data_IF_686107116093
#
_entry.id   IF_686107116093
#
_cell.length_a   1.000
_cell.length_b   1.000
_cell.length_c   1.000
_cell.angle_alpha   90.00
_cell.angle_beta   90.00
_cell.angle_gamma   90.00
#
_symmetry.space_group_name_H-M   'P 1'
#
loop_
_entity.id
_entity.type
_entity.pdbx_description
1 polymer ?
#
# COMPACT_ATOMS: atom_id res chain seq x y z
N UNK A 1 -34.67 -60.95 47.54
CA UNK A 1 -34.31 -60.17 48.99
C UNK A 1 -33.35 -58.78 49.16
N UNK A 2 -34.09 -57.61 49.48
CA UNK A 2 -33.50 -56.57 49.62
C UNK A 2 -32.36 -55.56 48.86
N UNK A 3 -32.48 -54.87 48.04
CA UNK A 3 -33.15 -53.07 48.46
C UNK A 3 -31.45 -52.57 48.02
N UNK A 4 -31.00 -51.62 47.58
CA UNK A 4 -31.20 -49.92 47.65
C UNK A 4 -30.75 -49.30 45.85
N UNK A 5 -31.98 -48.30 45.73
CA UNK A 5 -31.81 -47.22 45.05
C UNK A 5 -30.25 -46.02 45.68
N UNK A 6 -29.77 -46.06 44.53
CA UNK A 6 -29.00 -44.83 45.06
C UNK A 6 -28.55 -43.93 44.24
N UNK A 7 -29.49 -42.94 44.19
CA UNK A 7 -30.02 -41.95 43.12
C UNK A 7 -28.31 -40.98 43.43
N UNK A 8 -27.78 -40.75 41.69
CA UNK A 8 -26.34 -39.91 41.60
C UNK A 8 -27.18 -38.42 41.74
N UNK A 9 -26.69 -37.58 42.42
CA UNK A 9 -26.92 -35.93 42.32
C UNK A 9 -26.36 -35.17 40.99
N UNK A 10 -27.21 -34.58 40.50
CA UNK A 10 -26.82 -33.82 39.27
C UNK A 10 -25.61 -32.60 39.58
N UNK A 11 -24.56 -32.48 38.89
CA UNK A 11 -23.85 -31.43 39.13
C UNK A 11 -24.50 -30.32 38.36
N UNK A 12 -24.76 -29.03 39.17
CA UNK A 12 -24.69 -27.88 38.53
C UNK A 12 -23.83 -26.99 38.58
N UNK A 13 -23.40 -26.66 37.00
CA UNK A 13 -22.26 -25.67 36.92
C UNK A 13 -22.31 -24.37 37.65
N UNK A 14 -21.85 -24.43 38.51
CA UNK A 14 -21.51 -22.86 39.29
C UNK A 14 -21.03 -21.88 38.61
N UNK A 15 -21.28 -20.94 37.78
CA UNK A 15 -20.68 -19.92 37.06
C UNK A 15 -20.15 -18.92 38.64
N UNK A 16 -19.06 -19.08 38.75
CA UNK A 16 -18.35 -18.02 39.40
C UNK A 16 -18.18 -16.42 38.64
N UNK A 17 -19.19 -15.34 38.84
CA UNK A 17 -18.76 -14.51 38.11
C UNK A 17 -17.72 -13.37 39.49
N UNK A 18 -16.85 -12.76 38.99
CA UNK A 18 -16.23 -12.02 39.42
C UNK A 18 -16.43 -10.42 39.34
N UNK A 19 -17.80 -10.15 40.39
CA UNK A 19 -17.78 -8.52 40.43
C UNK A 19 -16.92 -7.80 41.44
N UNK A 20 -15.63 -7.32 40.38
CA UNK A 20 -15.07 -5.83 41.01
C UNK A 20 -15.75 -4.58 41.08
N UNK A 21 -16.33 -4.50 42.31
CA UNK A 21 -16.93 -3.06 42.29
C UNK A 21 -16.29 -2.20 43.32
N UNK A 22 -15.44 -1.37 42.33
CA UNK A 22 -14.70 -0.03 43.18
C UNK A 22 -16.07 0.99 43.75
N UNK A 23 -16.53 1.18 45.18
CA UNK A 23 -17.19 1.87 45.43
C UNK A 23 -16.21 3.14 45.67
N UNK A 24 -16.31 4.22 45.33
CA UNK A 24 -15.83 5.34 45.31
C UNK A 24 -15.89 5.75 46.67
N UNK A 25 -14.73 5.92 47.52
CA UNK A 25 -14.75 6.92 49.07
C UNK A 25 -15.14 8.29 48.90
N UNK A 26 -16.16 8.65 49.07
CA UNK A 26 -16.35 10.40 48.67
C UNK A 26 -15.35 10.92 49.80
N UNK A 27 -14.26 11.56 49.67
CA UNK A 27 -13.23 12.39 49.86
C UNK A 27 -14.34 14.06 50.19
N UNK A 28 -14.63 14.10 51.50
CA UNK A 28 -15.18 15.73 51.64
C UNK A 28 -14.64 16.16 51.29
N UNK A 29 -13.73 16.67 50.75
CA UNK A 29 -13.01 18.13 50.79
C UNK A 29 -13.77 19.39 51.08
N UNK A 30 -13.83 19.86 52.24
CA UNK A 30 -14.53 21.45 52.33
C UNK A 30 -13.81 22.43 51.71
N UNK A 31 -14.51 22.73 50.74
CA UNK A 31 -14.41 24.12 49.70
C UNK A 31 -14.54 25.36 50.49
N UNK A 32 -13.29 25.86 51.13
CA UNK A 32 -12.98 27.47 51.47
C UNK A 32 -12.58 27.86 50.28
N UNK A 33 -13.25 28.65 49.52
CA UNK A 33 -13.22 29.83 48.63
C UNK A 33 -11.36 30.46 48.84
N UNK A 34 -11.25 31.04 47.62
CA UNK A 34 -11.56 31.28 46.26
C UNK A 34 -10.87 30.78 45.29
N UNK A 35 -10.67 29.82 45.03
CA UNK A 35 -10.36 28.65 43.54
C UNK A 35 -11.04 28.53 42.14
N UNK A 36 -12.81 29.57 42.67
CA UNK A 36 -13.68 29.20 41.71
C UNK A 36 -13.82 29.86 40.13
N UNK A 37 -12.61 31.02 40.72
CA UNK A 37 -12.50 31.88 39.84
C UNK A 37 -11.08 31.64 38.88
N UNK A 38 -10.63 30.66 39.34
CA UNK A 38 -9.30 29.98 38.47
C UNK A 38 -9.25 29.37 37.34
N UNK A 39 -10.61 28.18 37.71
CA UNK A 39 -11.04 27.22 37.12
C UNK A 39 -11.66 27.80 35.78
N UNK A 40 -12.50 29.13 35.80
CA UNK A 40 -13.39 29.81 34.22
C UNK A 40 -11.95 30.09 33.68
N UNK A 41 -11.40 30.34 33.81
CA UNK A 41 -10.16 31.12 33.06
C UNK A 41 -9.17 30.00 32.46
N UNK A 42 -9.25 28.94 32.94
CA UNK A 42 -8.27 28.09 32.23
C UNK A 42 -9.25 27.18 31.44
N UNK A 43 -10.72 27.14 31.09
CA UNK A 43 -11.46 26.64 30.52
C UNK A 43 -11.68 27.68 29.16
N UNK A 44 -11.75 28.73 29.78
CA UNK A 44 -12.03 29.94 28.55
C UNK A 44 -10.59 30.06 27.68
N UNK A 45 -9.74 30.01 27.91
CA UNK A 45 -7.99 29.69 27.12
C UNK A 45 -8.10 28.90 26.44
N UNK A 46 -8.42 27.45 27.27
CA UNK A 46 -8.24 26.18 25.98
C UNK A 46 -9.28 26.34 24.91
N UNK A 47 -10.38 26.92 25.39
CA UNK A 47 -11.73 26.96 24.06
C UNK A 47 -11.24 27.88 22.91
N UNK A 48 -10.59 29.27 23.77
CA UNK A 48 -10.50 30.25 22.23
C UNK A 48 -9.15 29.82 21.66
N UNK A 49 -7.84 28.97 22.24
CA UNK A 49 -6.75 28.48 21.70
C UNK A 49 -6.94 27.02 20.99
N UNK A 50 -8.11 26.62 21.22
CA UNK A 50 -8.75 25.47 19.96
C UNK A 50 -9.49 26.23 18.83
N UNK A 51 -10.63 27.41 18.74
CA UNK A 51 -10.50 27.98 17.63
C UNK A 51 -9.37 28.80 17.27
N UNK A 52 -8.01 29.01 17.40
CA UNK A 52 -7.61 29.43 16.81
C UNK A 52 -5.83 29.05 16.34
N UNK A 53 -6.54 27.37 16.41
CA UNK A 53 -5.65 26.37 15.88
C UNK A 53 -5.50 26.69 14.02
N UNK A 54 -4.35 27.54 13.82
CA UNK A 54 -4.01 27.86 12.08
C UNK A 54 -4.97 26.64 12.09
N UNK A 55 -5.44 26.26 10.91
CA UNK A 55 -6.37 25.44 10.07
C UNK A 55 -5.08 25.15 9.06
N UNK A 56 -4.48 24.15 9.55
CA UNK A 56 -2.83 23.77 8.72
C UNK A 56 -3.11 24.03 6.94
N UNK A 57 -3.85 24.81 6.62
CA UNK A 57 -3.97 24.96 5.12
C UNK A 57 -3.50 24.40 4.11
N UNK A 58 -2.96 23.44 3.76
CA UNK A 58 -2.45 23.16 2.51
C UNK A 58 -1.88 24.15 1.54
N UNK A 59 -1.22 25.19 1.62
CA UNK A 59 -1.08 26.38 1.10
C UNK A 59 0.06 25.99 -0.52
N UNK A 60 0.68 25.12 -0.32
CA UNK A 60 0.64 24.23 -2.01
C UNK A 60 -0.20 25.21 -2.81
N UNK A 61 -0.03 25.79 -3.95
CA UNK A 61 -0.44 25.84 -5.24
C UNK A 61 -0.77 24.84 -5.43
N UNK A 62 -1.76 24.56 -6.04
CA UNK A 62 -1.87 23.33 -7.14
C UNK A 62 -0.75 23.42 -7.94
N UNK A 63 0.00 22.45 -8.24
CA UNK A 63 1.66 22.28 -8.91
C UNK A 63 0.40 22.24 -10.30
N UNK A 64 -0.09 23.24 -10.58
CA UNK A 64 -0.64 23.35 -12.56
C UNK A 64 0.55 22.60 -13.12
N UNK A 65 0.64 21.24 -13.05
CA UNK A 65 1.37 20.39 -14.01
C UNK A 65 0.10 20.64 -15.60
N UNK A 66 -0.57 21.81 -15.98
CA UNK A 66 -0.93 22.25 -16.74
C UNK A 66 -0.54 22.65 -18.07
N UNK A 67 -0.02 21.77 -18.83
CA UNK A 67 0.30 22.09 -19.85
C UNK A 67 0.62 20.67 -20.54
N UNK A 68 -0.53 19.75 -21.26
CA UNK A 68 -0.26 19.15 -21.94
C UNK A 68 -0.10 17.76 -21.22
N UNK A 69 -0.55 17.01 -20.34
CA UNK A 69 -0.39 15.80 -20.35
C UNK A 69 -1.75 15.24 -20.55
N UNK A 70 -1.50 15.24 -21.71
CA UNK A 70 -2.58 13.92 -22.66
C UNK A 70 -2.64 12.47 -21.87
N UNK A 71 -4.09 12.50 -21.24
CA UNK A 71 -3.83 11.26 -20.39
C UNK A 71 -4.43 9.88 -21.32
N UNK A 72 -4.09 9.02 -20.90
CA UNK A 72 -4.48 7.79 -21.93
C UNK A 72 -5.46 6.83 -20.94
N UNK A 73 -6.68 6.68 -21.27
CA UNK A 73 -7.81 5.77 -20.67
C UNK A 73 -7.63 4.46 -20.92
N UNK A 74 -7.49 3.50 -19.87
CA UNK A 74 -7.31 2.12 -20.15
C UNK A 74 -8.68 1.18 -20.49
N UNK A 75 -8.94 1.16 -21.47
CA UNK A 75 -10.40 0.27 -22.02
C UNK A 75 -10.93 -0.51 -21.10
N UNK A 76 -10.23 -1.26 -20.11
CA UNK A 76 -10.65 -2.25 -19.16
C UNK A 76 -11.50 -1.62 -17.77
N UNK A 77 -10.45 -0.54 -17.39
CA UNK A 77 -10.71 0.18 -15.75
C UNK A 77 -11.37 1.33 -16.21
N UNK A 78 -11.39 1.73 -17.30
CA UNK A 78 -11.72 3.16 -17.06
C UNK A 78 -11.03 4.26 -16.20
N UNK A 79 -9.63 3.41 -15.63
CA UNK A 79 -9.00 4.14 -14.62
C UNK A 79 -7.79 4.95 -15.88
N UNK A 80 -7.48 6.26 -15.60
CA UNK A 80 -6.75 7.43 -16.14
C UNK A 80 -5.20 6.98 -15.63
N UNK A 81 -4.59 7.17 -17.44
CA UNK A 81 -2.86 7.12 -17.00
C UNK A 81 -2.08 8.42 -17.30
N UNK A 82 -1.16 9.24 -17.03
CA UNK A 82 -1.03 10.41 -17.77
C UNK A 82 0.43 9.78 -18.87
N UNK A 83 0.32 10.40 -20.08
CA UNK A 83 1.36 10.18 -20.83
C UNK A 83 2.44 10.27 -20.58
N UNK A 84 3.02 11.16 -19.81
CA UNK A 84 4.14 11.95 -18.90
C UNK A 84 4.00 11.69 -17.60
N UNK A 85 5.24 10.93 -16.91
CA UNK A 85 5.52 10.69 -15.32
C UNK A 85 6.73 10.95 -15.10
N UNK A 86 6.45 12.23 -14.36
CA UNK A 86 7.69 12.72 -13.47
C UNK A 86 7.79 12.60 -12.31
N UNK A 87 8.76 12.01 -11.32
CA UNK A 87 8.95 11.32 -10.09
C UNK A 87 9.59 12.25 -9.12
N UNK A 88 9.09 12.84 -8.24
CA UNK A 88 10.02 13.21 -7.44
C UNK A 88 11.24 12.44 -6.53
N UNK A 89 12.36 12.82 -6.61
CA UNK A 89 13.49 12.06 -6.54
C UNK A 89 14.52 13.02 -5.53
N UNK A 90 15.70 12.88 -5.11
CA UNK A 90 16.50 13.17 -4.52
C UNK A 90 17.82 13.88 -5.52
N UNK A 91 17.50 13.45 -6.73
CA UNK A 91 18.47 13.15 -7.82
C UNK A 91 17.99 13.65 -9.01
N UNK A 92 18.32 14.20 -9.89
CA UNK A 92 17.52 14.28 -11.41
C UNK A 92 17.17 13.21 -12.13
N UNK A 93 15.84 13.18 -12.27
CA UNK A 93 15.47 11.61 -13.00
C UNK A 93 14.74 11.78 -14.26
N UNK A 94 15.28 11.18 -15.44
CA UNK A 94 14.76 11.34 -16.41
C UNK A 94 13.13 11.69 -16.68
N UNK A 95 12.29 12.03 -17.53
CA UNK A 95 10.70 11.74 -17.40
C UNK A 95 10.85 10.38 -18.20
N UNK A 96 9.51 10.42 -17.74
CA UNK A 96 8.85 8.65 -17.84
C UNK A 96 7.74 8.85 -19.22
N UNK A 97 7.80 8.25 -20.23
CA UNK A 97 6.65 8.19 -21.41
C UNK A 97 6.35 6.87 -21.04
N UNK A 98 4.84 6.83 -21.22
CA UNK A 98 3.66 5.93 -21.24
C UNK A 98 3.59 5.75 -22.58
N UNK A 99 4.12 3.81 -22.28
CA UNK A 99 4.17 3.02 -23.43
C UNK A 99 2.87 2.33 -23.39
N UNK A 100 2.75 1.75 -22.60
CA UNK A 100 1.14 0.77 -22.48
C UNK A 100 0.52 0.51 -21.27
N UNK A 101 -0.80 0.25 -21.70
CA UNK A 101 -1.73 0.26 -19.95
C UNK A 101 -2.83 -1.30 -20.37
N UNK A 102 -2.39 -2.25 -19.23
CA UNK A 102 -2.99 -3.75 -19.36
C UNK A 102 -3.25 -3.82 -18.35
N UNK A 103 -4.58 -4.25 -18.06
CA UNK A 103 -5.31 -4.94 -16.53
C UNK A 103 -5.33 -6.65 -16.60
N UNK A 104 -4.49 -6.78 -15.20
CA UNK A 104 -4.87 -7.76 -14.89
C UNK A 104 -5.93 -8.79 -14.15
N UNK A 105 -6.41 -10.07 -14.78
CA UNK A 105 -7.20 -10.59 -14.54
C UNK A 105 -7.70 -12.27 -13.72
N UNK A 106 -8.31 -12.31 -12.48
CA UNK A 106 -7.91 -13.90 -12.50
C UNK A 106 -9.25 -14.88 -12.59
N UNK A 107 -8.71 -16.01 -12.69
CA UNK A 107 -8.75 -16.69 -13.34
C UNK A 107 -10.29 -17.43 -13.63
N UNK A 108 -11.11 -17.47 -12.73
CA UNK A 108 -12.56 -17.90 -12.16
C UNK A 108 -13.96 -17.49 -12.04
N UNK A 109 -13.84 -16.04 -12.34
CA UNK A 109 -14.78 -15.14 -12.54
C UNK A 109 -14.39 -13.76 -13.24
N UNK A 110 -13.38 -13.80 -14.17
CA UNK A 110 -12.93 -12.80 -15.29
C UNK A 110 -12.52 -11.18 -14.12
N UNK A 111 -12.63 -11.52 -13.15
CA UNK A 111 -12.51 -10.12 -11.88
C UNK A 111 -10.86 -9.56 -12.19
N UNK A 112 -10.98 -8.06 -12.99
CA UNK A 112 -10.29 -7.42 -12.45
C UNK A 112 -9.74 -6.84 -11.35
N UNK A 113 -8.34 -7.40 -11.05
CA UNK A 113 -7.65 -6.75 -9.44
C UNK A 113 -6.81 -5.45 -9.78
N UNK A 114 -6.26 -5.54 -11.04
CA UNK A 114 -5.31 -4.45 -10.73
C UNK A 114 -5.15 -4.02 -12.63
N UNK A 115 -5.26 -2.64 -12.56
CA UNK A 115 -4.56 -2.11 -13.93
C UNK A 115 -3.11 -1.19 -14.05
N UNK A 116 -2.10 -1.45 -15.11
CA UNK A 116 -1.13 -1.26 -14.70
C UNK A 116 -0.58 -0.34 -16.18
N UNK A 117 0.50 0.79 -15.49
CA UNK A 117 0.67 1.45 -16.55
C UNK A 117 2.21 1.44 -16.55
N UNK A 118 2.71 0.89 -17.74
CA UNK A 118 4.27 0.67 -17.77
C UNK A 118 4.81 2.04 -18.74
N UNK A 119 5.85 2.89 -18.24
CA UNK A 119 6.58 3.68 -18.14
C UNK A 119 8.21 3.60 -18.46
N UNK A 120 8.33 4.10 -19.38
CA UNK A 120 10.42 4.20 -19.35
C UNK A 120 10.57 5.34 -20.13
N UNK A 121 12.28 5.78 -20.07
CA UNK A 121 12.83 6.90 -20.66
C UNK A 121 13.11 6.35 -22.06
N UNK A 122 12.38 7.22 -22.81
CA UNK A 122 12.27 7.51 -24.41
C UNK A 122 13.53 8.04 -24.94
N UNK A 123 14.38 8.63 -24.27
CA UNK A 123 15.15 9.89 -24.65
C UNK A 123 16.56 9.55 -25.30
N UNK A 124 16.92 8.31 -24.96
CA UNK A 124 17.80 7.42 -25.70
C UNK A 124 17.94 7.74 -26.85
N UNK A 125 18.82 7.93 -27.85
CA UNK A 125 18.83 8.07 -29.38
C UNK A 125 19.17 6.60 -29.59
N UNK A 126 19.57 5.72 -28.74
CA UNK A 126 19.96 4.11 -29.60
C UNK A 126 18.73 3.59 -29.47
N UNK A 127 17.48 4.09 -29.12
CA UNK A 127 15.93 3.14 -29.12
C UNK A 127 15.41 3.27 -30.36
N UNK A 128 16.04 4.00 -31.56
CA UNK A 128 16.10 4.05 -32.81
C UNK A 128 16.47 2.56 -33.63
N UNK A 129 15.57 1.52 -33.24
CA UNK A 129 15.50 -0.09 -33.36
C UNK A 129 14.60 -0.44 -34.38
N UNK A 130 14.79 -0.74 -35.85
CA UNK A 130 13.60 -0.87 -36.99
C UNK A 130 12.76 -1.92 -36.16
N UNK A 131 13.29 -3.17 -35.29
CA UNK A 131 12.66 -4.62 -35.21
C UNK A 131 12.01 -4.34 -34.27
N UNK A 132 10.18 -4.24 -33.70
CA UNK A 132 10.02 -4.08 -32.81
C UNK A 132 10.42 -5.37 -31.21
N UNK A 133 10.48 -6.40 -31.91
CA UNK A 133 11.01 -7.10 -30.62
C UNK A 133 12.28 -6.99 -29.81
N UNK A 134 13.34 -6.53 -30.76
CA UNK A 134 14.76 -6.10 -29.98
C UNK A 134 14.72 -4.40 -29.47
N UNK A 135 13.39 -4.02 -29.94
CA UNK A 135 13.22 -2.53 -29.40
C UNK A 135 12.77 -2.84 -27.99
N UNK A 136 11.81 -4.06 -28.05
CA UNK A 136 10.94 -3.98 -26.70
C UNK A 136 12.24 -4.34 -25.36
N UNK A 137 12.88 -5.36 -26.23
CA UNK A 137 14.21 -6.33 -25.20
C UNK A 137 15.35 -5.20 -24.87
N UNK A 138 15.24 -4.33 -25.93
CA UNK A 138 16.79 -2.62 -25.64
C UNK A 138 15.91 -2.28 -24.28
N UNK A 139 14.24 -2.04 -24.20
CA UNK A 139 13.78 -0.92 -23.64
C UNK A 139 14.17 -1.91 -22.09
N UNK A 140 13.66 -3.38 -21.89
CA UNK A 140 13.74 -3.98 -21.06
C UNK A 140 14.75 -4.38 -20.48
N UNK A 141 16.02 -4.33 -21.24
CA UNK A 141 17.59 -3.97 -20.78
C UNK A 141 18.30 -3.17 -20.23
N UNK A 142 17.95 -2.16 -21.22
CA UNK A 142 18.85 -0.96 -21.00
C UNK A 142 18.02 0.22 -20.55
N UNK A 143 17.37 0.33 -20.00
CA UNK A 143 16.70 1.48 -20.05
C UNK A 143 15.79 1.76 -18.80
N UNK A 144 15.82 2.92 -18.41
CA UNK A 144 15.08 3.01 -16.88
C UNK A 144 13.46 2.92 -16.85
N UNK A 145 12.73 2.27 -16.31
CA UNK A 145 11.72 1.94 -16.14
C UNK A 145 10.63 2.25 -15.19
N UNK A 146 9.41 2.30 -14.85
CA UNK A 146 8.24 2.45 -14.00
C UNK A 146 7.39 1.55 -14.50
N UNK A 147 6.82 0.98 -12.81
CA UNK A 147 5.65 0.31 -13.22
C UNK A 147 4.32 0.68 -12.30
N UNK A 148 3.42 1.61 -12.86
CA UNK A 148 2.15 2.39 -12.35
C UNK A 148 1.23 0.89 -12.28
N UNK A 149 0.89 0.59 -10.84
CA UNK A 149 -0.01 -0.33 -10.25
C UNK A 149 -1.47 0.20 -9.63
N UNK A 150 -2.62 0.18 -10.25
CA UNK A 150 -3.38 1.25 -9.84
C UNK A 150 -4.35 -0.20 -9.24
N UNK A 151 -5.22 -0.28 -8.58
CA UNK A 151 -5.88 -1.55 -7.85
C UNK A 151 -7.20 -1.15 -8.21
N UNK A 152 -8.07 -1.60 -8.69
CA UNK A 152 -9.30 -1.20 -9.16
C UNK A 152 -10.74 -1.93 -7.83
N UNK A 153 -10.18 -2.25 -7.53
CA UNK A 153 -11.11 -3.12 -6.27
C UNK A 153 -10.49 -3.07 -4.68
N UNK A 154 -11.02 -3.05 -3.66
CA UNK A 154 -10.90 -3.25 -2.47
C UNK A 154 -9.81 -4.35 -1.71
N UNK A 155 -8.54 -4.76 -2.83
CA UNK A 155 -7.70 -6.05 -2.97
C UNK A 155 -6.75 -5.63 -1.84
N UNK A 156 -6.27 -6.26 -0.66
CA UNK A 156 -5.19 -5.66 -0.24
C UNK A 156 -3.77 -6.29 -0.48
N UNK A 157 -2.85 -5.40 0.00
CA UNK A 157 -1.44 -5.64 -0.66
C UNK A 157 -0.84 -6.85 -0.31
N UNK A 158 -1.36 -7.27 0.66
CA UNK A 158 -0.79 -8.63 0.83
C UNK A 158 -1.37 -10.04 -0.09
N UNK A 159 -2.53 -9.87 -0.77
CA UNK A 159 -2.71 -10.49 -1.70
C UNK A 159 -2.08 -10.21 -3.41
N UNK A 160 -1.67 -8.61 -3.34
CA UNK A 160 -1.28 -7.96 -4.63
C UNK A 160 0.41 -8.88 -4.44
N UNK A 161 1.21 -8.45 -3.32
CA UNK A 161 2.52 -8.79 -3.10
C UNK A 161 2.79 -10.49 -3.58
N UNK A 162 1.84 -11.34 -2.32
CA UNK A 162 1.85 -12.81 -2.61
C UNK A 162 1.74 -13.46 -4.13
N UNK A 163 0.40 -12.86 -4.93
CA UNK A 163 0.27 -13.16 -6.34
C UNK A 163 1.62 -12.71 -7.25
N UNK A 164 2.43 -11.46 -6.99
CA UNK A 164 3.59 -10.68 -7.64
C UNK A 164 4.78 -11.74 -7.47
N UNK A 165 4.78 -11.96 -6.25
CA UNK A 165 6.16 -13.26 -5.81
C UNK A 165 6.02 -14.54 -6.22
N UNK A 166 4.57 -14.96 -5.82
CA UNK A 166 4.00 -16.30 -6.93
C UNK A 166 4.65 -16.10 -8.09
N UNK A 167 3.84 -15.69 -9.09
CA UNK A 167 4.47 -15.33 -10.39
C UNK A 167 5.83 -15.39 -11.01
N UNK A 168 6.73 -14.06 -9.77
CA UNK A 168 8.18 -14.70 -10.07
C UNK A 168 8.77 -15.61 -10.14
N UNK A 169 8.33 -16.13 -8.74
CA UNK A 169 8.96 -17.69 -8.30
C UNK A 169 8.83 -18.63 -9.55
N UNK A 170 7.63 -18.62 -10.03
CA UNK A 170 7.38 -19.41 -11.05
C UNK A 170 7.79 -19.93 -11.86
N UNK A 171 8.34 -17.84 -12.58
CA UNK A 171 9.28 -17.83 -13.90
C UNK A 171 10.35 -18.15 -14.24
N UNK A 172 10.98 -17.98 -12.59
CA UNK A 172 12.63 -18.46 -12.05
C UNK A 172 12.51 -20.14 -12.31
N UNK A 173 11.42 -20.60 -11.77
CA UNK A 173 11.01 -22.35 -12.04
C UNK A 173 11.16 -22.42 -13.40
N UNK A 174 10.55 -22.07 -14.47
CA UNK A 174 10.55 -22.04 -15.63
C UNK A 174 11.46 -21.95 -16.69
N UNK A 175 12.39 -20.73 -16.14
CA UNK A 175 13.49 -20.57 -16.65
C UNK A 175 14.96 -21.75 -16.11
N UNK A 176 14.54 -22.13 -14.82
CA UNK A 176 15.29 -23.72 -14.72
C UNK A 176 14.81 -24.79 -15.50
N UNK A 177 13.86 -25.00 -15.62
CA UNK A 177 13.31 -25.85 -16.65
C UNK A 177 14.17 -25.83 -17.68
N UNK A 178 14.03 -24.60 -18.38
CA UNK A 178 14.85 -24.42 -19.50
C UNK A 178 16.52 -24.34 -19.43
N UNK A 179 17.27 -24.50 -18.60
CA UNK A 179 18.57 -24.48 -18.29
C UNK A 179 19.17 -23.22 -18.80
N UNK A 180 18.13 -21.81 -18.20
CA UNK A 180 18.49 -20.46 -18.94
C UNK A 180 19.11 -19.92 -17.62
N UNK A 181 19.69 -20.30 -16.73
CA UNK A 181 19.91 -20.04 -15.27
C UNK A 181 20.88 -20.86 -14.62
N UNK A 182 21.78 -20.05 -13.98
CA UNK A 182 22.87 -21.18 -13.29
C UNK A 182 22.67 -21.36 -11.87
N UNK A 183 23.14 -21.89 -10.91
CA UNK A 183 22.71 -22.49 -9.90
C UNK A 183 23.29 -21.49 -9.25
N UNK A 184 24.12 -20.34 -9.24
CA UNK A 184 24.74 -19.14 -8.67
C UNK A 184 23.67 -18.03 -8.96
N UNK A 185 23.15 -17.75 -9.59
CA UNK A 185 22.23 -16.94 -10.55
C UNK A 185 21.32 -17.34 -9.65
N UNK A 186 20.68 -18.63 -9.49
CA UNK A 186 19.45 -18.80 -8.74
C UNK A 186 19.35 -18.76 -7.43
N UNK A 187 20.54 -18.61 -6.76
CA UNK A 187 20.98 -18.25 -5.22
C UNK A 187 20.85 -17.16 -5.21
N UNK A 188 21.51 -16.16 -5.83
CA UNK A 188 21.24 -15.00 -5.88
C UNK A 188 20.05 -14.15 -6.09
N UNK A 189 19.28 -14.54 -6.78
CA UNK A 189 17.94 -13.91 -7.43
C UNK A 189 17.08 -14.38 -5.50
N UNK A 190 17.55 -14.89 -4.67
CA UNK A 190 16.93 -14.89 -3.76
C UNK A 190 16.65 -13.99 -2.32
N UNK A 191 18.05 -13.67 -2.52
CA UNK A 191 17.85 -12.07 -1.89
C UNK A 191 17.06 -10.59 -2.39
N UNK A 192 17.20 -10.61 -3.37
CA UNK A 192 16.10 -9.31 -4.40
C UNK A 192 15.11 -9.43 -3.93
N UNK A 193 14.12 -10.95 -4.51
CA UNK A 193 13.13 -11.68 -4.09
C UNK A 193 12.99 -11.17 -2.48
N UNK A 194 13.20 -11.47 -1.45
CA UNK A 194 13.59 -11.37 -0.29
C UNK A 194 12.84 -9.64 0.06
N UNK A 195 13.91 -8.78 -0.66
CA UNK A 195 13.43 -7.22 -0.25
C UNK A 195 12.62 -7.52 -1.23
N UNK A 196 11.94 -7.32 -2.45
CA UNK A 196 11.03 -7.09 -3.52
C UNK A 196 9.44 -7.34 -2.39
N UNK A 197 9.28 -8.84 -1.68
CA UNK A 197 8.45 -8.86 -0.93
C UNK A 197 8.46 -7.65 0.61
N UNK A 198 9.43 -7.54 1.03
CA UNK A 198 9.22 -6.26 2.09
C UNK A 198 9.19 -5.11 1.57
N UNK A 199 9.22 -4.73 0.17
CA UNK A 199 8.25 -3.24 -0.28
C UNK A 199 7.26 -3.09 -0.39
N UNK A 200 6.24 -4.47 0.14
CA UNK A 200 5.25 -4.19 -0.05
C UNK A 200 4.43 -3.88 2.07
N UNK A 201 3.48 -2.49 1.61
CA UNK A 201 2.85 -2.69 2.73
C UNK A 201 2.29 -3.09 3.32
N UNK A 202 2.66 -3.97 4.63
CA UNK A 202 1.77 -4.75 5.73
C UNK A 202 0.22 -4.81 5.93
N UNK A 203 -0.24 -3.64 6.14
CA UNK A 203 -1.10 -2.70 6.84
C UNK A 203 -1.98 -1.66 5.95
N UNK A 204 -1.94 -1.70 4.75
CA UNK A 204 -3.28 -0.33 4.13
C UNK A 204 -4.72 -0.63 4.14
N UNK A 205 -4.90 0.04 4.87
CA UNK A 205 -6.73 0.33 4.94
C UNK A 205 -7.02 0.50 3.65
N UNK A 206 -6.73 1.46 2.45
CA UNK A 206 -7.04 2.04 1.51
C UNK A 206 -6.62 1.65 0.47
N UNK A 207 -6.90 0.98 -0.77
CA UNK A 207 -6.38 0.66 -1.87
C UNK A 207 -5.44 2.54 -2.13
N UNK A 208 -4.41 2.33 -2.58
CA UNK A 208 -3.57 3.32 -3.08
C UNK A 208 -2.58 2.74 -4.67
N UNK A 209 -2.48 3.63 -5.63
CA UNK A 209 -1.66 3.14 -6.50
C UNK A 209 -0.07 3.09 -5.92
N UNK A 210 0.34 2.18 -6.58
CA UNK A 210 2.04 1.65 -6.05
C UNK A 210 2.65 2.30 -7.39
N UNK A 211 4.21 2.24 -7.57
CA UNK A 211 5.30 2.92 -8.28
C UNK A 211 6.13 2.04 -8.27
N UNK A 212 6.42 1.29 -8.97
CA UNK A 212 7.59 0.37 -8.98
C UNK A 212 8.39 0.93 -10.10
N UNK A 213 10.04 1.08 -9.42
CA UNK A 213 11.04 1.92 -10.23
C UNK A 213 12.58 0.99 -10.23
N UNK A 214 13.20 0.98 -11.78
CA UNK A 214 14.13 0.03 -11.98
C UNK A 214 15.82 0.45 -11.11
N UNK A 215 15.67 1.37 -10.64
CA UNK A 215 16.91 1.89 -10.63
C UNK A 215 17.44 1.41 -8.92
N UNK A 216 17.41 0.40 -8.63
CA UNK A 216 18.15 -0.13 -7.65
C UNK A 216 16.88 0.35 -6.18
N UNK A 217 16.12 1.32 -6.36
CA UNK A 217 15.20 2.08 -5.28
C UNK A 217 13.61 1.90 -5.39
N UNK A 218 13.18 1.24 -5.15
CA UNK A 218 11.41 0.76 -4.85
C UNK A 218 10.97 2.23 -4.09
N UNK A 219 11.00 3.78 -4.09
CA UNK A 219 10.05 4.09 -3.95
C UNK A 219 8.70 4.08 -3.45
N UNK A 220 8.29 3.37 -2.53
CA UNK A 220 6.62 3.44 -1.85
C UNK A 220 6.74 4.51 -2.07
N UNK A 221 6.38 5.64 -2.86
CA UNK A 221 5.78 6.87 -3.13
C UNK A 221 4.40 7.28 -2.64
N UNK A 222 4.30 6.73 -1.88
CA UNK A 222 3.03 7.43 -0.77
C UNK A 222 2.37 9.10 -0.69
N UNK A 223 2.18 9.22 -2.40
CA UNK A 223 1.78 10.45 -3.05
C UNK A 223 0.45 10.37 -3.39
N UNK A 224 -0.47 10.88 -1.86
CA UNK A 224 -1.83 11.07 -1.94
C UNK A 224 -1.91 11.97 -3.63
N UNK A 225 -2.49 11.64 -4.30
CA UNK A 225 -3.60 12.30 -5.10
C UNK A 225 -4.97 12.09 -4.52
#
# INVERSE_FOLDING_TARGET
>A
MFLKSLALPSRVPQTRQFTTACAPRAVRTRFSGPLLYAAGSALGIGAYALQHIPTVHLDASPVEDTENTSTVLDPATSITFPKTLRIPSKFPLPTFTLIGVGVRTVSFLGLRVYSVGFYADLSNPKLNVSNPEEKIDYIVRNTARVLRIVPTRNTSYAHLRDSFTRALAARVQLAKTRDALSPETEFAIQSPLCKLKSLFPNSAKRPRTLVFRDLGAMESNWVAE
#
